data_IF_131917602675
#
_entry.id   IF_131917602675
#
_cell.length_a   1.000
_cell.length_b   1.000
_cell.length_c   1.000
_cell.angle_alpha   90.00
_cell.angle_beta   90.00
_cell.angle_gamma   90.00
#
_symmetry.space_group_name_H-M   'P 1'
#
loop_
_entity.id
_entity.type
_entity.pdbx_description
1 polymer ?
#
# COMPACT_ATOMS: atom_id res chain seq x y z
N UNK A 1 26.50 -10.86 -3.67
CA UNK A 1 26.27 -12.12 -4.68
C UNK A 1 25.08 -12.83 -4.17
N UNK A 2 23.96 -12.41 -3.95
CA UNK A 2 22.68 -13.13 -3.82
C UNK A 2 21.40 -12.82 -5.09
N UNK A 3 21.50 -12.58 -6.35
CA UNK A 3 21.30 -12.39 -7.72
C UNK A 3 20.85 -13.63 -8.13
N UNK A 4 20.99 -14.42 -7.70
CA UNK A 4 20.71 -15.85 -8.33
C UNK A 4 19.31 -16.78 -7.62
N UNK A 5 18.69 -17.33 -9.27
CA UNK A 5 17.62 -18.25 -8.12
C UNK A 5 16.67 -17.69 -8.01
N UNK A 6 15.81 -16.73 -8.46
CA UNK A 6 14.54 -16.60 -8.79
C UNK A 6 13.92 -16.82 -9.62
N UNK A 7 12.94 -18.09 -9.80
CA UNK A 7 12.54 -18.85 -11.48
C UNK A 7 11.60 -17.11 -12.02
N UNK A 8 11.63 -17.37 -13.79
CA UNK A 8 11.14 -16.63 -14.50
C UNK A 8 9.79 -15.37 -13.97
N UNK A 9 8.63 -16.54 -13.50
CA UNK A 9 7.83 -15.64 -12.77
C UNK A 9 7.71 -14.85 -11.23
N UNK A 10 8.79 -14.83 -10.87
CA UNK A 10 9.17 -14.14 -9.15
C UNK A 10 9.45 -12.87 -9.52
N UNK A 11 10.31 -12.43 -10.60
CA UNK A 11 10.89 -11.58 -11.04
C UNK A 11 9.93 -10.66 -11.16
N UNK A 12 9.08 -11.12 -12.20
CA UNK A 12 7.78 -10.31 -12.62
C UNK A 12 6.87 -9.41 -11.43
N UNK A 13 6.77 -10.49 -10.49
CA UNK A 13 5.71 -10.20 -9.38
C UNK A 13 6.34 -9.39 -8.99
N UNK A 14 7.50 -9.33 -8.26
CA UNK A 14 7.77 -8.18 -7.34
C UNK A 14 8.72 -6.93 -8.03
N UNK A 15 8.68 -6.09 -9.06
CA UNK A 15 9.53 -5.59 -9.59
C UNK A 15 9.17 -4.12 -8.41
N UNK A 16 8.49 -3.92 -7.90
CA UNK A 16 8.09 -2.63 -6.84
C UNK A 16 9.10 -2.99 -5.61
N UNK A 17 9.43 -4.17 -5.31
CA UNK A 17 10.41 -4.95 -3.73
C UNK A 17 11.80 -4.57 -4.12
N UNK A 18 12.00 -4.66 -5.06
CA UNK A 18 13.57 -4.75 -5.37
C UNK A 18 13.95 -3.10 -5.89
N UNK A 19 13.45 -1.74 -5.80
CA UNK A 19 13.89 -0.47 -6.18
C UNK A 19 14.47 0.02 -5.33
N UNK A 20 13.49 -0.41 -4.24
CA UNK A 20 13.86 1.12 -2.69
C UNK A 20 13.09 0.08 -1.26
N UNK A 21 13.74 0.48 -0.33
CA UNK A 21 13.58 0.06 0.43
C UNK A 21 12.17 0.45 1.00
N UNK A 22 11.31 0.00 1.47
CA UNK A 22 9.49 0.68 2.03
C UNK A 22 9.76 1.17 3.25
N UNK A 23 9.71 2.57 3.15
CA UNK A 23 9.46 3.42 4.45
C UNK A 23 7.46 3.47 5.04
N UNK A 24 7.65 3.00 6.04
CA UNK A 24 6.64 3.36 7.40
C UNK A 24 6.49 4.21 7.86
N UNK A 25 5.36 4.71 8.27
CA UNK A 25 5.15 6.18 9.44
C UNK A 25 5.85 5.41 10.55
N UNK A 26 5.78 4.61 10.98
CA UNK A 26 6.94 4.09 11.80
C UNK A 26 8.38 4.41 11.77
N UNK A 27 8.76 3.83 10.72
CA UNK A 27 10.30 3.88 10.43
C UNK A 27 10.53 5.67 10.12
N UNK A 28 9.68 6.84 9.93
CA UNK A 28 9.93 8.21 9.89
C UNK A 28 9.90 8.79 11.17
N UNK A 29 9.10 8.12 11.96
CA UNK A 29 8.84 8.53 13.90
C UNK A 29 9.97 8.23 14.16
N UNK A 30 10.63 6.80 14.33
CA UNK A 30 11.69 6.33 14.98
C UNK A 30 12.58 7.78 14.61
N UNK A 31 13.16 7.45 13.62
CA UNK A 31 14.32 8.43 12.72
C UNK A 31 13.94 9.93 13.40
N UNK A 32 12.74 10.42 13.21
CA UNK A 32 12.48 11.73 13.81
C UNK A 32 13.20 11.90 15.35
N UNK A 33 12.49 10.77 15.91
CA UNK A 33 12.90 10.88 17.38
C UNK A 33 14.30 10.96 17.76
N UNK A 34 14.95 9.45 16.99
CA UNK A 34 16.38 9.31 16.96
C UNK A 34 17.38 10.60 17.03
N UNK A 35 17.14 11.53 15.79
CA UNK A 35 17.44 13.11 15.29
C UNK A 35 17.33 14.33 15.99
N UNK A 36 15.89 13.53 17.25
CA UNK A 36 15.44 14.66 18.49
C UNK A 36 14.92 16.06 17.10
N UNK A 37 14.24 15.61 16.47
CA UNK A 37 13.73 16.60 15.80
C UNK A 37 12.13 16.66 16.37
N UNK A 38 11.43 17.83 16.38
CA UNK A 38 10.25 18.04 16.89
C UNK A 38 9.30 17.88 15.93
N UNK A 39 8.34 17.11 16.25
CA UNK A 39 7.35 16.85 15.02
C UNK A 39 5.75 16.68 15.50
N UNK A 40 4.83 16.81 14.92
CA UNK A 40 3.90 16.65 15.36
C UNK A 40 2.95 15.42 14.30
N UNK A 41 2.05 14.64 14.23
CA UNK A 41 1.60 13.60 13.47
C UNK A 41 0.27 13.99 13.56
N UNK A 42 -0.72 14.03 12.21
CA UNK A 42 -2.19 13.71 11.59
C UNK A 42 -2.37 13.03 11.27
N UNK A 43 -3.22 12.28 11.68
CA UNK A 43 -3.57 11.15 10.78
C UNK A 43 -5.01 11.15 10.24
N UNK A 44 -4.59 11.14 8.37
CA UNK A 44 -6.36 11.54 8.23
C UNK A 44 -6.83 10.26 6.97
N UNK A 45 -7.98 10.13 7.52
CA UNK A 45 -8.71 9.05 6.35
C UNK A 45 -8.90 9.09 5.41
N UNK A 46 -8.66 8.03 4.64
CA UNK A 46 -8.72 8.23 3.25
C UNK A 46 -8.80 6.79 2.27
N UNK A 47 -9.82 6.26 2.64
CA UNK A 47 -10.43 4.80 2.26
C UNK A 47 -10.33 4.58 1.09
N UNK A 48 -10.31 3.57 0.02
CA UNK A 48 -10.15 3.65 -1.11
C UNK A 48 -10.84 2.14 -1.60
N UNK A 49 -11.75 3.52 -2.99
CA UNK A 49 -12.90 2.02 -3.43
C UNK A 49 -12.14 0.94 -4.20
N UNK A 50 -12.22 0.28 -4.43
CA UNK A 50 -11.86 -1.77 -4.82
C UNK A 50 -13.14 -1.94 -5.61
N UNK A 51 -14.15 -1.38 -5.73
CA UNK A 51 -15.46 -2.37 -6.22
C UNK A 51 -14.75 -2.99 -7.68
N UNK A 52 -14.14 -2.01 -8.61
CA UNK A 52 -13.58 -2.66 -9.60
C UNK A 52 -12.49 -3.49 -9.62
N UNK A 53 -12.27 -4.17 -8.67
CA UNK A 53 -10.78 -5.10 -8.46
C UNK A 53 -11.97 -6.69 -8.44
N UNK A 54 -13.32 -6.29 -8.19
CA UNK A 54 -14.03 -7.90 -7.89
C UNK A 54 -14.59 -7.89 -9.33
N UNK A 55 -14.36 -6.99 -10.24
CA UNK A 55 -15.03 -7.43 -11.59
C UNK A 55 -14.02 -7.96 -12.44
N UNK A 56 -14.09 -9.09 -12.87
CA UNK A 56 -12.78 -10.05 -13.67
C UNK A 56 -12.43 -9.05 -14.65
N UNK A 57 -13.62 -8.65 -15.76
CA UNK A 57 -12.69 -8.53 -17.02
C UNK A 57 -12.57 -6.68 -16.85
N UNK A 58 -12.56 -6.07 -15.40
CA UNK A 58 -12.21 -4.61 -15.26
C UNK A 58 -10.52 -4.39 -15.57
N UNK A 59 -10.49 -3.87 -16.64
CA UNK A 59 -9.07 -3.23 -16.55
C UNK A 59 -8.20 -2.20 -15.30
N UNK A 60 -9.07 -1.32 -15.03
CA UNK A 60 -9.18 -0.74 -13.73
C UNK A 60 -9.11 -1.24 -12.81
N UNK A 61 -9.74 -2.00 -12.41
CA UNK A 61 -10.04 -3.26 -11.53
C UNK A 61 -8.33 -4.23 -11.03
N UNK A 62 -7.85 -4.82 -12.26
CA UNK A 62 -6.46 -5.46 -12.63
C UNK A 62 -5.39 -4.62 -12.30
N UNK A 63 -5.16 -3.21 -13.03
CA UNK A 63 -3.85 -1.84 -12.77
C UNK A 63 -4.63 -1.50 -10.90
N UNK A 64 -5.43 -1.49 -10.22
CA UNK A 64 -5.60 -1.31 -8.82
C UNK A 64 -5.14 -2.34 -8.05
N UNK A 65 -5.52 -3.66 -8.03
CA UNK A 65 -5.55 -4.74 -7.87
C UNK A 65 -3.73 -5.05 -7.49
N UNK A 66 -3.04 -4.37 -9.29
CA UNK A 66 -1.54 -4.60 -9.02
C UNK A 66 -0.95 -3.64 -8.06
N UNK A 67 -1.39 -1.87 -8.09
CA UNK A 67 -0.81 -1.17 -7.51
C UNK A 67 -0.81 -1.67 -6.24
N UNK A 68 -1.83 -1.86 -5.40
CA UNK A 68 -1.86 -2.04 -3.71
C UNK A 68 -1.62 -3.50 -3.34
N UNK A 69 -1.44 -4.13 -4.30
CA UNK A 69 -0.27 -5.86 -3.74
C UNK A 69 1.58 -5.18 -3.99
N UNK A 70 1.22 -4.02 -5.22
CA UNK A 70 2.39 -4.41 -5.79
C UNK A 70 3.45 -4.86 -6.39
N UNK A 71 2.42 -5.53 -6.90
CA UNK A 71 2.98 -6.86 -7.99
C UNK A 71 1.96 -6.66 -9.06
N UNK A 72 2.81 -7.59 -9.82
CA UNK A 72 1.73 -7.85 -11.49
C UNK A 72 1.00 -9.37 -11.02
N UNK A 73 0.03 -9.19 -10.91
CA UNK A 73 -1.51 -10.00 -10.46
C UNK A 73 -1.85 -11.07 -11.47
N UNK A 74 -1.21 -10.66 -12.80
CA UNK A 74 -1.59 -11.59 -14.53
C UNK A 74 -1.02 -12.75 -13.73
N UNK A 75 0.46 -12.95 -13.51
CA UNK A 75 1.08 -13.98 -12.90
C UNK A 75 0.65 -14.72 -11.50
N UNK A 76 -0.40 -14.39 -11.05
CA UNK A 76 -0.85 -14.89 -9.89
C UNK A 76 -1.92 -16.11 -10.25
N UNK A 77 -1.84 -17.18 -9.38
CA UNK A 77 -2.55 -18.57 -10.07
C UNK A 77 -3.85 -18.09 -9.78
N UNK A 78 -5.28 -18.37 -10.23
CA UNK A 78 -6.64 -17.96 -9.79
C UNK A 78 -6.90 -18.65 -8.00
N UNK A 79 -6.14 -19.65 -7.58
CA UNK A 79 -6.20 -19.21 -5.97
C UNK A 79 -5.31 -18.61 -5.45
N UNK A 80 -4.64 -17.72 -5.72
CA UNK A 80 -3.54 -17.20 -4.73
C UNK A 80 -4.89 -15.38 -5.47
N UNK A 81 -5.26 -15.45 -6.58
CA UNK A 81 -6.25 -14.04 -7.41
C UNK A 81 -7.70 -14.34 -5.72
N UNK A 82 -7.93 -15.61 -5.94
CA UNK A 82 -9.51 -15.81 -5.48
C UNK A 82 -8.97 -15.42 -3.56
N UNK A 83 -7.72 -15.75 -2.96
CA UNK A 83 -7.52 -15.89 -1.93
C UNK A 83 -7.44 -14.45 -1.48
N UNK A 84 -6.53 -13.10 -2.35
CA UNK A 84 -6.39 -11.93 -2.39
C UNK A 84 -7.69 -11.06 -2.27
N UNK A 85 -8.59 -11.44 -3.17
CA UNK A 85 -10.14 -10.90 -2.73
C UNK A 85 -10.63 -11.12 -2.07
N UNK A 86 -10.88 -12.47 -1.73
CA UNK A 86 -11.34 -12.60 -0.50
C UNK A 86 -11.08 -12.14 0.83
N UNK A 87 -10.09 -12.02 0.89
CA UNK A 87 -9.27 -11.02 1.92
C UNK A 87 -9.63 -9.60 1.84
N UNK A 88 -9.42 -8.95 0.56
CA UNK A 88 -9.49 -7.72 0.59
C UNK A 88 -11.56 -7.52 0.40
N UNK A 89 -11.94 -8.54 0.52
CA UNK A 89 -13.39 -8.75 0.67
C UNK A 89 -14.00 -8.51 2.33
N UNK A 90 -12.69 -9.21 2.92
CA UNK A 90 -13.02 -9.13 5.03
C UNK A 90 -12.90 -7.67 5.14
N UNK A 91 -11.54 -7.14 4.71
CA UNK A 91 -11.33 -5.77 5.12
C UNK A 91 -11.94 -4.63 4.97
N UNK A 92 -12.84 -5.15 3.72
CA UNK A 92 -13.42 -3.80 2.97
C UNK A 92 -15.00 -3.73 3.41
N UNK A 93 -15.32 -2.38 3.99
CA UNK A 93 -16.62 -1.82 4.08
C UNK A 93 -17.56 -1.61 2.96
N UNK A 94 -18.74 -2.25 3.17
CA UNK A 94 -19.63 -1.78 2.02
C UNK A 94 -20.26 -0.95 2.31
N UNK A 95 -20.43 -0.22 1.61
CA UNK A 95 -21.69 0.95 1.22
C UNK A 95 -22.46 1.11 0.76
N UNK A 96 -23.70 1.90 1.41
CA UNK A 96 -24.86 2.48 0.87
C UNK A 96 -24.68 2.76 -1.08
N UNK A 97 -24.70 2.32 -1.96
CA UNK A 97 -24.34 2.38 -3.29
C UNK A 97 -23.43 1.61 -4.07
N UNK A 98 -23.23 0.31 -3.58
CA UNK A 98 -22.63 -0.54 -3.81
C UNK A 98 -20.51 -0.24 -4.21
N UNK A 99 -20.37 0.47 -3.36
CA UNK A 99 -19.17 0.28 -3.58
C UNK A 99 -18.25 -0.24 -2.26
N UNK A 100 -17.43 -0.51 -2.21
CA UNK A 100 -16.36 -1.47 -1.51
C UNK A 100 -14.70 -0.77 -1.07
N UNK A 101 -15.19 -0.12 -0.17
CA UNK A 101 -13.98 0.22 0.27
C UNK A 101 -13.02 -0.08 1.30
N UNK A 102 -11.90 -0.31 1.02
CA UNK A 102 -10.61 -0.41 2.21
C UNK A 102 -10.35 0.46 3.10
N UNK A 103 -10.92 0.51 4.16
CA UNK A 103 -10.05 1.55 5.02
C UNK A 103 -8.62 1.95 5.17
N UNK A 104 -8.62 2.56 4.65
CA UNK A 104 -7.10 3.11 4.77
C UNK A 104 -7.10 4.63 5.25
N UNK A 105 -5.72 4.87 6.02
CA UNK A 105 -5.15 6.62 6.37
C UNK A 105 -3.79 6.85 5.91
N UNK A 106 -3.79 8.11 6.17
CA UNK A 106 -2.50 8.54 5.69
C UNK A 106 -2.18 9.32 6.79
N UNK A 107 -1.01 8.94 6.67
CA UNK A 107 0.01 10.07 8.50
C UNK A 107 0.83 11.12 7.98
N UNK A 108 -0.11 12.19 8.50
CA UNK A 108 1.31 13.74 7.85
C UNK A 108 2.18 13.82 9.15
N UNK A 109 3.43 14.23 8.70
CA UNK A 109 4.06 14.24 9.34
C UNK A 109 4.67 15.97 9.24
N UNK A 110 4.42 16.88 10.43
CA UNK A 110 4.48 18.09 10.77
C UNK A 110 5.86 18.65 11.71
N UNK A 111 6.67 18.70 10.59
CA UNK A 111 8.26 19.60 11.42
C UNK A 111 7.92 20.67 12.45
N UNK A 112 8.18 20.95 13.19
CA UNK A 112 8.46 21.81 14.18
C UNK A 112 9.79 22.87 14.40
N UNK A 113 9.94 23.76 13.62
CA UNK A 113 11.17 24.77 13.33
C UNK A 113 10.87 25.20 15.23
N UNK A 114 12.46 25.04 15.92
CA UNK A 114 12.21 26.54 16.50
C UNK A 114 11.89 27.59 15.95
N UNK A 115 11.76 28.54 16.53
CA UNK A 115 11.43 30.08 16.34
C UNK A 115 12.79 30.07 16.85
N UNK A 116 13.90 30.78 16.04
CA UNK A 116 15.15 31.42 16.46
C UNK A 116 14.87 33.03 17.37
N UNK A 117 14.36 33.33 18.17
CA UNK A 117 13.95 34.18 18.95
C UNK A 117 14.71 35.73 18.60
N UNK A 118 14.93 36.68 17.81
CA UNK A 118 15.24 37.77 17.09
C UNK A 118 15.76 39.05 18.18
#
# INVERSE_FOLDING_TARGET
>A
PKKKLLNKPYYYINQRLYIKPKWFAEDLEKLLIESNILFRQETMEFPVNIKECFIKESQVGKQLLDFIVGANTAYFSPLQLRLLLDYFGTCAQKIEGGEIMIPHSIILFFLEKERVSA
#
